data_IF_351295687383
#
_entry.id   IF_351295687383
#
_cell.length_a   1.000
_cell.length_b   1.000
_cell.length_c   1.000
_cell.angle_alpha   90.00
_cell.angle_beta   90.00
_cell.angle_gamma   90.00
#
_symmetry.space_group_name_H-M   'P 1'
#
loop_
_entity.id
_entity.type
_entity.pdbx_description
1 polymer ?
#
# COMPACT_ATOMS: atom_id res chain seq x y z
N UNK A 1 -2.45 31.08 -8.46
CA UNK A 1 -2.22 30.11 -7.06
C UNK A 1 -2.52 28.82 -7.39
N UNK A 2 -1.72 28.75 -8.13
CA UNK A 2 -1.82 26.97 -9.14
C UNK A 2 -2.06 26.07 -8.32
N UNK A 3 -3.21 25.39 -7.92
CA UNK A 3 -3.45 23.59 -7.37
C UNK A 3 -2.55 22.67 -8.04
N UNK A 4 -1.61 22.52 -7.51
CA UNK A 4 -0.24 21.44 -7.90
C UNK A 4 -1.44 20.63 -7.46
N UNK A 5 -2.25 19.74 -8.93
CA UNK A 5 -2.72 18.34 -8.83
C UNK A 5 -1.45 16.95 -9.47
N UNK A 6 -1.33 16.48 -8.22
CA UNK A 6 0.26 15.12 -8.33
C UNK A 6 -0.53 14.85 -9.26
N UNK A 7 0.60 14.56 -10.96
CA UNK A 7 -0.20 13.53 -11.77
C UNK A 7 -0.67 11.99 -11.55
N UNK A 8 -1.20 11.48 -11.56
CA UNK A 8 -1.87 10.40 -11.71
C UNK A 8 -0.97 9.06 -12.70
N UNK A 9 0.14 10.08 -13.13
CA UNK A 9 0.59 9.57 -14.08
C UNK A 9 2.42 8.88 -13.76
N UNK A 10 2.66 9.02 -11.84
CA UNK A 10 4.21 8.41 -11.39
C UNK A 10 3.47 7.07 -10.80
N UNK A 11 2.64 7.12 -9.91
CA UNK A 11 2.03 5.46 -9.92
C UNK A 11 1.98 4.74 -10.89
N UNK A 12 1.39 5.16 -12.33
CA UNK A 12 1.13 4.63 -13.57
C UNK A 12 2.84 4.14 -13.80
N UNK A 13 3.80 4.78 -13.99
CA UNK A 13 5.22 3.81 -14.65
C UNK A 13 5.84 3.17 -13.85
N UNK A 14 5.53 3.35 -12.01
CA UNK A 14 5.65 2.31 -11.27
C UNK A 14 5.09 1.00 -11.58
N UNK A 15 3.61 0.85 -11.05
CA UNK A 15 2.99 -0.20 -12.12
C UNK A 15 3.71 -0.78 -13.14
N UNK A 16 3.67 -0.27 -14.37
CA UNK A 16 4.46 -0.69 -15.62
C UNK A 16 5.14 -1.41 -15.30
N UNK A 17 6.51 -1.11 -14.47
CA UNK A 17 7.31 -1.76 -14.36
C UNK A 17 7.53 -3.00 -13.41
N UNK A 18 6.78 -3.20 -12.44
CA UNK A 18 6.44 -4.05 -11.73
C UNK A 18 5.49 -5.23 -12.32
N UNK A 19 4.53 -5.11 -13.58
CA UNK A 19 3.82 -5.87 -14.31
C UNK A 19 5.37 -6.40 -15.30
N UNK A 20 6.20 -5.61 -15.75
CA UNK A 20 7.10 -6.16 -16.83
C UNK A 20 8.11 -7.34 -16.02
N UNK A 21 8.14 -6.56 -14.52
CA UNK A 21 8.90 -7.46 -13.79
C UNK A 21 8.02 -8.92 -13.10
N UNK A 22 7.01 -9.16 -13.82
CA UNK A 22 5.98 -10.15 -13.32
C UNK A 22 5.53 -9.92 -11.52
N UNK A 23 5.89 -9.60 -11.29
CA UNK A 23 5.09 -9.25 -9.95
C UNK A 23 3.40 -9.29 -9.75
N UNK A 24 3.06 -10.18 -8.66
CA UNK A 24 1.26 -10.41 -8.70
C UNK A 24 1.25 -8.68 -8.07
N UNK A 25 0.18 -8.16 -8.58
CA UNK A 25 -0.41 -6.68 -8.57
C UNK A 25 -1.69 -6.85 -8.23
N UNK A 26 -1.46 -6.37 -6.66
CA UNK A 26 -3.28 -6.61 -6.18
C UNK A 26 -3.15 -4.39 -5.76
N UNK A 27 -4.22 -4.12 -6.27
CA UNK A 27 -4.39 -2.80 -6.66
C UNK A 27 -6.26 -2.58 -6.05
N UNK A 28 -6.19 -1.57 -4.84
CA UNK A 28 -7.03 -1.33 -4.17
C UNK A 28 -7.57 0.11 -4.03
N UNK A 29 -8.63 0.56 -4.56
CA UNK A 29 -9.52 1.51 -4.46
C UNK A 29 -9.94 1.83 -3.39
N UNK A 30 -9.22 3.04 -2.16
CA UNK A 30 -9.96 3.14 -0.83
C UNK A 30 -10.72 4.24 -1.16
N UNK A 31 -11.39 4.29 -1.36
CA UNK A 31 -12.35 5.31 -1.72
C UNK A 31 -13.47 5.32 -0.85
N UNK A 32 -13.97 4.01 -0.52
CA UNK A 32 -15.06 3.49 -0.22
C UNK A 32 -14.69 2.75 1.80
N UNK A 33 -13.28 3.13 2.01
CA UNK A 33 -13.08 1.89 3.17
C UNK A 33 -13.53 3.03 4.12
N UNK A 34 -14.77 3.07 4.65
CA UNK A 34 -15.00 4.02 5.41
C UNK A 34 -15.33 3.30 7.20
N UNK A 35 -15.38 2.09 6.64
CA UNK A 35 -15.97 0.98 7.90
C UNK A 35 -14.46 -0.45 8.08
N UNK A 36 -14.22 -0.63 8.86
CA UNK A 36 -13.56 -1.65 9.23
C UNK A 36 -13.87 -3.03 8.79
N UNK A 37 -15.11 -3.39 8.70
CA UNK A 37 -15.56 -4.45 7.99
C UNK A 37 -15.42 -4.54 6.57
N UNK A 38 -15.63 -3.17 6.02
CA UNK A 38 -15.46 -3.40 4.22
C UNK A 38 -14.03 -3.54 3.85
N UNK A 39 -13.34 -2.87 4.71
CA UNK A 39 -11.82 -2.72 4.36
C UNK A 39 -10.91 -4.65 4.67
N UNK A 40 -11.49 -5.18 5.70
CA UNK A 40 -11.15 -6.43 5.82
C UNK A 40 -11.79 -7.63 4.48
N UNK A 41 -13.44 -7.10 4.45
CA UNK A 41 -13.93 -7.42 3.31
C UNK A 41 -12.81 -7.63 2.05
N UNK A 42 -13.04 -6.38 1.99
CA UNK A 42 -12.14 -5.72 0.19
C UNK A 42 -10.91 -6.99 0.39
N UNK A 43 -10.17 -6.70 1.11
CA UNK A 43 -8.81 -7.25 1.13
C UNK A 43 -9.09 -8.65 1.59
N UNK A 44 -9.82 -9.29 1.86
CA UNK A 44 -9.88 -10.79 1.94
C UNK A 44 -10.18 -11.35 0.76
N UNK A 45 -11.09 -10.36 -0.20
CA UNK A 45 -11.24 -11.39 -1.29
C UNK A 45 -10.43 -10.60 -2.38
N UNK A 46 -9.70 -10.08 -2.40
CA UNK A 46 -8.61 -9.46 -3.19
C UNK A 46 -7.43 -10.26 -3.31
N UNK A 47 -6.79 -10.91 -2.53
CA UNK A 47 -5.73 -11.40 -1.81
C UNK A 47 -5.97 -13.20 -1.22
N UNK A 48 -7.53 -13.54 -1.67
CA UNK A 48 -7.82 -14.84 -1.64
C UNK A 48 -8.01 -15.62 -0.43
N UNK A 49 -8.19 -14.74 1.07
CA UNK A 49 -7.53 -15.58 2.45
C UNK A 49 -9.28 -16.21 2.88
N UNK A 50 -8.66 -17.43 3.52
CA UNK A 50 -9.74 -18.26 3.98
C UNK A 50 -11.30 -18.22 4.25
N UNK A 51 -12.04 -18.67 4.25
CA UNK A 51 -13.18 -18.52 4.82
C UNK A 51 -13.06 -18.41 6.25
N UNK A 52 -12.42 -18.65 6.96
CA UNK A 52 -12.08 -18.89 8.27
C UNK A 52 -11.76 -17.24 8.64
N UNK A 53 -11.40 -16.51 8.23
CA UNK A 53 -10.93 -15.03 8.16
C UNK A 53 -11.72 -14.61 9.24
N UNK A 54 -10.82 -14.13 10.24
CA UNK A 54 -11.51 -13.34 11.37
C UNK A 54 -12.12 -12.12 11.20
N UNK A 55 -11.80 -11.13 9.98
CA UNK A 55 -12.22 -9.72 9.73
C UNK A 55 -11.29 -8.85 11.18
N UNK A 56 -10.32 -8.90 11.89
CA UNK A 56 -9.41 -8.27 12.44
C UNK A 56 -8.13 -7.91 11.58
N UNK A 57 -7.64 -7.03 12.85
CA UNK A 57 -6.21 -6.82 12.02
C UNK A 57 -4.73 -7.86 12.66
N UNK A 58 -5.66 -8.26 13.93
CA UNK A 58 -4.63 -9.81 14.24
C UNK A 58 -5.12 -10.58 12.85
N UNK A 59 -5.64 -10.64 12.63
CA UNK A 59 -5.99 -12.18 11.44
C UNK A 59 -5.69 -11.92 10.10
N UNK A 60 -5.79 -10.47 10.05
CA UNK A 60 -5.02 -9.82 8.80
C UNK A 60 -3.32 -10.38 9.17
N UNK A 61 -2.92 -10.09 10.21
CA UNK A 61 -1.62 -9.69 10.32
C UNK A 61 -1.68 -11.48 10.03
N UNK A 62 -1.75 -12.20 10.97
CA UNK A 62 -1.64 -13.70 10.65
C UNK A 62 -1.67 -14.32 9.14
N UNK A 63 -2.59 -13.68 8.48
CA UNK A 63 -2.71 -14.23 7.05
C UNK A 63 -1.27 -13.86 5.88
N UNK A 64 -1.31 -12.33 6.41
CA UNK A 64 -0.20 -11.67 6.08
C UNK A 64 0.88 -12.28 5.79
N UNK A 65 1.34 -13.20 7.31
CA UNK A 65 2.41 -13.50 7.76
C UNK A 65 2.93 -14.70 7.04
N UNK A 66 1.82 -15.30 6.52
CA UNK A 66 1.81 -16.89 5.78
C UNK A 66 1.24 -16.53 4.78
N UNK A 67 1.55 -15.67 4.11
CA UNK A 67 1.35 -15.12 2.84
C UNK A 67 1.88 -15.89 1.71
N UNK A 68 1.39 -17.40 1.04
CA UNK A 68 2.50 -17.68 -0.26
C UNK A 68 2.90 -16.35 -1.54
N UNK A 69 3.84 -15.61 -1.68
CA UNK A 69 4.08 -14.61 -2.07
C UNK A 69 4.54 -15.21 -3.64
N UNK A 70 4.93 -15.22 -5.02
CA UNK A 70 4.99 -15.86 -6.12
C UNK A 70 6.86 -15.31 -5.73
N UNK A 71 7.58 -16.35 -6.57
CA UNK A 71 9.09 -15.78 -6.92
C UNK A 71 9.25 -14.50 -7.78
N UNK A 72 8.65 -13.60 -8.03
CA UNK A 72 8.85 -12.58 -8.89
C UNK A 72 8.10 -11.04 -7.92
N UNK A 73 7.06 -11.61 -6.71
CA UNK A 73 7.37 -10.97 -5.56
C UNK A 73 5.39 -10.65 -5.83
N UNK A 74 4.92 -9.71 -4.47
CA UNK A 74 4.04 -8.97 -4.69
C UNK A 74 3.76 -7.71 -4.48
N UNK A 75 2.78 -7.55 -5.18
CA UNK A 75 2.70 -5.66 -5.45
C UNK A 75 1.91 -5.03 -4.57
N UNK A 76 1.35 -4.26 -3.30
CA UNK A 76 -0.01 -3.92 -3.05
C UNK A 76 0.03 -2.66 -3.23
N UNK A 77 -1.21 -2.21 -4.01
CA UNK A 77 -1.74 -0.87 -3.68
C UNK A 77 -2.31 -0.13 -3.37
N UNK A 78 -2.47 0.74 -2.38
CA UNK A 78 -3.93 1.50 -1.83
C UNK A 78 -3.86 2.97 -2.83
N UNK A 79 -4.59 2.82 -3.46
CA UNK A 79 -5.48 4.18 -4.76
C UNK A 79 -6.02 4.90 -3.31
N UNK A 80 -5.91 6.19 -3.35
CA UNK A 80 -6.89 7.26 -2.67
C UNK A 80 -6.95 6.90 -1.17
N UNK A 81 -5.35 6.46 -0.66
CA UNK A 81 -5.75 5.82 1.16
C UNK A 81 -6.19 7.12 1.85
N UNK A 82 -6.33 8.19 1.60
CA UNK A 82 -6.77 9.79 2.59
C UNK A 82 -8.34 9.60 2.88
N UNK A 83 -9.17 8.72 2.39
CA UNK A 83 -10.02 7.96 2.73
C UNK A 83 -10.50 7.54 4.27
N UNK A 84 -9.08 6.26 4.54
CA UNK A 84 -9.35 5.72 5.33
C UNK A 84 -9.37 6.49 6.28
N UNK A 85 -9.93 6.29 7.82
CA UNK A 85 -9.56 6.81 9.03
C UNK A 85 -8.21 6.74 9.52
N UNK A 86 -7.18 7.70 9.66
CA UNK A 86 -6.36 7.99 10.18
C UNK A 86 -5.39 6.50 10.84
N UNK A 87 -6.12 6.70 12.50
CA UNK A 87 -5.87 5.22 13.12
C UNK A 87 -5.91 3.92 12.26
N UNK A 88 -6.99 3.54 11.65
CA UNK A 88 -6.95 2.10 10.91
C UNK A 88 -5.78 2.78 9.78
N UNK A 89 -5.49 3.22 9.10
CA UNK A 89 -4.17 3.94 8.30
C UNK A 89 -3.02 3.61 8.56
N UNK A 90 -2.89 3.59 9.44
CA UNK A 90 -1.54 3.69 10.47
C UNK A 90 -1.47 1.56 10.78
N UNK A 91 -2.29 1.47 11.05
CA UNK A 91 -2.22 -0.19 11.63
C UNK A 91 -2.19 -0.90 10.24
N UNK A 92 -2.78 -0.23 8.91
CA UNK A 92 -2.53 -0.85 8.42
C UNK A 92 -1.51 -1.28 7.49
N UNK A 93 -0.46 0.29 7.73
CA UNK A 93 0.41 0.28 6.75
C UNK A 93 1.54 -0.41 7.70
N UNK A 94 1.59 -0.19 9.24
CA UNK A 94 2.21 -1.13 9.63
C UNK A 94 2.20 -2.81 10.25
N UNK A 95 1.27 -2.90 9.42
CA UNK A 95 1.23 -4.89 9.49
C UNK A 95 1.63 -4.91 8.23
N UNK A 96 1.30 -4.31 6.71
CA UNK A 96 1.94 -4.43 5.87
C UNK A 96 3.35 -4.39 5.50
N UNK A 97 4.18 -3.37 6.50
CA UNK A 97 5.33 -3.01 6.40
C UNK A 97 6.09 -4.32 7.49
N UNK A 98 5.36 -4.49 8.53
CA UNK A 98 6.14 -5.76 9.03
C UNK A 98 5.88 -6.93 8.40
N UNK A 99 4.65 -7.64 7.27
CA UNK A 99 5.01 -8.53 6.80
C UNK A 99 5.91 -8.28 5.54
N UNK A 100 6.06 -7.09 5.15
CA UNK A 100 7.50 -6.82 4.18
C UNK A 100 8.67 -7.04 4.58
N UNK A 101 9.03 -6.66 5.84
CA UNK A 101 10.40 -7.75 6.42
C UNK A 101 10.50 -8.38 7.08
N UNK A 102 9.18 -9.09 7.30
CA UNK A 102 9.40 -10.82 7.31
C UNK A 102 9.61 -11.47 6.33
N UNK A 103 8.79 -11.11 5.26
CA UNK A 103 9.09 -12.26 4.18
C UNK A 103 10.65 -11.87 3.43
N UNK A 104 11.08 -11.11 3.33
CA UNK A 104 12.38 -10.59 3.35
C UNK A 104 13.18 -11.18 3.84
N UNK A 105 13.22 -11.46 4.69
CA UNK A 105 14.37 -13.16 5.63
C UNK A 105 13.88 -14.19 4.85
N UNK A 106 13.06 -14.51 4.48
CA UNK A 106 13.02 -15.82 3.26
C UNK A 106 12.84 -15.51 1.78
N UNK A 107 13.78 -14.49 1.30
CA UNK A 107 14.18 -14.64 0.30
C UNK A 107 12.32 -13.63 -0.77
N UNK A 108 11.36 -13.26 -0.09
CA UNK A 108 10.13 -13.04 -0.39
C UNK A 108 10.34 -11.35 -0.77
N UNK A 109 9.46 -11.16 -1.73
CA UNK A 109 9.71 -9.94 -1.65
C UNK A 109 7.70 -9.17 -1.84
N UNK A 110 7.59 -8.59 -0.49
CA UNK A 110 6.36 -8.43 -0.26
C UNK A 110 6.42 -6.16 -0.63
N UNK A 111 5.61 -5.83 -1.67
CA UNK A 111 6.02 -4.67 -1.27
C UNK A 111 4.36 -3.96 -1.19
N UNK A 112 4.54 -2.39 -0.56
CA UNK A 112 3.60 -2.30 -0.91
C UNK A 112 3.95 -0.28 -1.13
N UNK A 113 2.81 0.02 -2.24
CA UNK A 113 2.55 1.90 -2.79
C UNK A 113 1.41 2.39 -2.32
N UNK A 114 1.46 3.57 -1.65
CA UNK A 114 0.68 4.35 -1.36
C UNK A 114 0.38 5.48 -1.58
N UNK A 115 -1.38 5.68 -2.41
CA UNK A 115 -1.43 7.12 -3.12
C UNK A 115 -1.85 7.75 -2.98
N UNK A 116 -1.87 8.81 -2.48
CA UNK A 116 -3.05 9.66 -2.00
C UNK A 116 -3.16 11.29 -2.88
N UNK A 117 -4.19 11.52 -2.97
CA UNK A 117 -4.81 12.78 -3.98
C UNK A 117 -4.13 14.63 -3.79
N UNK A 118 -4.09 14.28 -2.02
CA UNK A 118 -3.69 16.06 -1.65
C UNK A 118 -2.11 15.68 -1.59
N UNK A 119 -1.38 16.63 -1.90
CA UNK A 119 0.09 16.83 -1.86
C UNK A 119 0.57 16.82 -0.25
N UNK A 120 -0.75 17.72 0.71
CA UNK A 120 -0.22 17.62 1.48
C UNK A 120 -0.50 16.80 2.73
N UNK A 121 -0.94 16.05 2.48
CA UNK A 121 -0.79 14.96 3.31
C UNK A 121 0.06 14.14 4.04
N UNK A 122 0.12 14.07 5.36
CA UNK A 122 0.89 14.06 6.16
C UNK A 122 0.04 12.32 6.70
N UNK A 123 1.12 11.43 6.63
CA UNK A 123 1.24 10.12 6.87
C UNK A 123 2.27 10.28 8.15
N UNK A 124 1.83 9.20 9.58
CA UNK A 124 2.79 9.41 10.07
C UNK A 124 3.88 8.31 9.96
N UNK A 125 4.75 8.35 10.55
CA UNK A 125 5.79 7.38 10.64
C UNK A 125 5.14 5.84 10.40
N UNK A 126 5.37 5.09 9.80
CA UNK A 126 5.08 3.37 9.88
C UNK A 126 5.95 2.71 10.19
N UNK A 127 5.86 1.88 11.18
CA UNK A 127 6.62 0.89 11.97
C UNK A 127 7.98 1.29 12.42
N UNK A 128 8.49 2.83 12.70
CA UNK A 128 9.28 3.52 12.79
C UNK A 128 10.09 3.85 12.26
N UNK A 129 9.89 3.87 10.88
CA UNK A 129 10.48 4.19 9.51
C UNK A 129 9.90 5.15 9.25
N UNK A 130 10.54 6.37 8.56
CA UNK A 130 9.97 7.35 8.00
C UNK A 130 9.77 6.76 6.56
N UNK A 131 8.49 7.27 6.17
CA UNK A 131 8.14 7.02 5.09
C UNK A 131 8.93 8.04 4.12
N UNK A 132 9.87 7.21 2.80
CA UNK A 132 10.39 8.13 2.34
C UNK A 132 9.36 7.67 1.02
N UNK A 133 8.68 9.75 0.79
CA UNK A 133 8.01 9.65 -0.13
C UNK A 133 8.87 9.90 -1.72
N UNK A 134 7.88 9.06 -2.72
CA UNK A 134 8.93 8.95 -4.02
C UNK A 134 10.19 10.24 -4.56
N UNK A 135 11.11 9.80 -4.78
CA UNK A 135 12.17 10.66 -5.09
C UNK A 135 11.85 11.22 -6.72
N UNK A 136 11.06 10.71 -7.37
CA UNK A 136 10.54 11.42 -8.76
C UNK A 136 9.52 12.25 -8.40
N UNK A 137 9.10 12.36 -7.26
CA UNK A 137 8.49 13.77 -6.98
C UNK A 137 9.20 15.18 -6.02
N UNK A 138 10.43 14.65 -5.31
CA UNK A 138 11.04 15.52 -5.07
C UNK A 138 12.12 16.43 -6.00
N UNK A 139 12.45 15.19 -7.41
CA UNK A 139 12.96 16.06 -8.40
C UNK A 139 12.40 16.77 -9.56
N UNK A 140 10.54 16.70 -9.71
CA UNK A 140 9.67 17.52 -10.00
C UNK A 140 9.66 18.79 -9.15
N UNK A 141 9.65 19.05 -8.04
CA UNK A 141 9.81 20.19 -7.09
C UNK A 141 11.16 20.89 -7.88
N UNK A 142 12.11 20.50 -7.85
CA UNK A 142 13.58 21.81 -8.40
C UNK A 142 13.19 21.88 -10.18
N UNK A 143 12.67 21.85 -10.65
CA UNK A 143 12.12 22.17 -12.03
C UNK A 143 10.74 22.80 -12.05
N UNK A 144 11.07 24.31 -11.40
CA UNK A 144 10.71 25.51 -11.73
C UNK A 144 12.01 26.72 -11.88
N UNK A 145 12.63 27.74 -12.24
CA UNK A 145 13.50 28.49 -12.44
C UNK A 145 12.80 30.11 -11.59
#
# INVERSE_FOLDING_TARGET
MDKFVLPTSCIKKDIDWFEKNNFEIIDFDCTNWTEIKIIHKDISDHLGFPQYYGESFDALNDCLSDFDISSSGLLIIFRHFQFVEKKVANILLDIFANNSRRHILFGEKLLTLVQVDNPDYEIESVGSCPISWNESEWLNSKRDS
#
